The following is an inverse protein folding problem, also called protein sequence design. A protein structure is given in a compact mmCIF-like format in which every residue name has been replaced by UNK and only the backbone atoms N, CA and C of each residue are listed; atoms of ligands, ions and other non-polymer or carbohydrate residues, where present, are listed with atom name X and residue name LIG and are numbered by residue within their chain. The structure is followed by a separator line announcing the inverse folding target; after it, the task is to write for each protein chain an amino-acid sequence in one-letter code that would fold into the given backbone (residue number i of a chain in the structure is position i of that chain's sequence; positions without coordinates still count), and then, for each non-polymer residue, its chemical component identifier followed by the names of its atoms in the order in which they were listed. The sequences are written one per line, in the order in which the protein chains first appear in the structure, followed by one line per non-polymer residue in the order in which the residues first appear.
data_IF_985705572060
#
_entry.id   IF_985705572060
#
_cell.length_a   1.000
_cell.length_b   1.000
_cell.length_c   1.000
_cell.angle_alpha   90.00
_cell.angle_beta   90.00
_cell.angle_gamma   90.00
#
_symmetry.space_group_name_H-M   'P 1'
#
loop_
_entity.id
_entity.type
_entity.pdbx_description
1 polymer ?
#
# COMPACT_ATOMS: atom_id res chain seq x y z
N UNK A 1 -12.92 -14.31 -30.58
CA UNK A 1 -12.50 -13.04 -29.53
C UNK A 1 -13.64 -13.82 -28.36
N UNK A 2 -12.94 -14.26 -27.81
CA UNK A 2 -13.85 -14.69 -26.43
C UNK A 2 -14.13 -13.68 -25.66
N UNK A 3 -15.13 -13.01 -24.89
CA UNK A 3 -15.31 -11.65 -24.12
C UNK A 3 -14.46 -12.67 -22.31
N UNK A 4 -13.56 -12.03 -22.50
CA UNK A 4 -12.90 -12.28 -21.30
C UNK A 4 -13.92 -11.86 -19.86
N UNK A 5 -14.26 -13.07 -18.91
CA UNK A 5 -14.95 -12.52 -18.15
C UNK A 5 -14.25 -11.64 -17.31
N UNK A 6 -14.74 -10.54 -16.87
CA UNK A 6 -13.93 -9.32 -16.01
C UNK A 6 -13.22 -10.11 -14.72
N UNK A 7 -11.92 -10.39 -14.56
CA UNK A 7 -11.35 -10.61 -13.92
C UNK A 7 -11.93 -10.19 -12.25
N UNK A 8 -12.13 -10.59 -11.56
CA UNK A 8 -12.35 -9.71 -10.17
C UNK A 8 -11.43 -9.75 -9.36
N UNK A 9 -11.14 -8.72 -8.75
CA UNK A 9 -10.10 -8.68 -7.96
C UNK A 9 -10.08 -9.15 -6.75
N UNK A 10 -9.92 -10.19 -6.35
CA UNK A 10 -9.91 -11.89 -5.42
C UNK A 10 -8.28 -11.71 -4.80
N UNK A 11 -7.57 -12.42 -5.25
CA UNK A 11 -5.92 -12.48 -4.78
C UNK A 11 -5.13 -11.00 -5.01
N UNK A 12 -4.53 -10.21 -3.87
CA UNK A 12 -3.85 -9.08 -3.81
C UNK A 12 -2.61 -9.45 -3.25
N UNK A 13 -1.23 -9.26 -4.35
CA UNK A 13 0.18 -9.23 -4.01
C UNK A 13 0.37 -8.00 -3.08
N UNK A 14 0.82 -7.91 -1.74
CA UNK A 14 0.99 -6.99 -0.78
C UNK A 14 2.73 -6.68 -0.67
N UNK A 15 2.71 -6.15 -0.33
CA UNK A 15 4.41 -5.68 -1.06
C UNK A 15 4.73 -4.31 0.31
N UNK A 16 5.68 -4.11 1.01
CA UNK A 16 6.16 -3.10 1.71
C UNK A 16 7.70 -2.74 1.73
N UNK A 17 7.83 -1.82 2.09
CA UNK A 17 9.45 -1.35 2.14
C UNK A 17 10.45 -1.81 1.35
N UNK A 18 10.11 -0.57 -0.21
CA UNK A 18 11.08 -1.68 -0.79
C UNK A 18 12.66 -1.02 -0.74
N UNK A 19 12.25 0.56 -0.08
CA UNK A 19 13.82 0.65 0.26
C UNK A 19 15.07 0.80 -0.84
N UNK A 20 14.41 1.11 -2.11
CA UNK A 20 15.32 0.96 -3.65
C UNK A 20 15.97 -0.31 -3.63
N UNK A 21 15.49 -1.48 -3.47
CA UNK A 21 16.05 -2.93 -3.38
C UNK A 21 15.16 -3.40 -4.77
N UNK A 22 15.39 -2.52 -6.25
CA UNK A 22 14.72 -2.67 -6.97
C UNK A 22 15.15 -4.66 -7.64
N UNK A 23 16.03 -4.69 -7.96
CA UNK A 23 16.18 -6.67 -8.12
C UNK A 23 15.59 -7.21 -7.33
N UNK A 24 14.45 -7.25 -6.08
CA UNK A 24 13.67 -7.88 -4.85
C UNK A 24 12.41 -7.61 -5.72
N UNK A 25 12.40 -6.44 -6.47
CA UNK A 25 11.02 -5.88 -6.87
C UNK A 25 10.71 -6.79 -8.40
N UNK A 26 11.90 -6.51 -9.27
CA UNK A 26 11.52 -7.23 -10.34
C UNK A 26 11.69 -8.37 -10.35
N UNK A 27 12.47 -9.18 -9.30
CA UNK A 27 12.20 -10.89 -9.13
C UNK A 27 11.03 -11.33 -9.08
N UNK A 28 10.00 -10.27 -7.76
CA UNK A 28 8.69 -10.59 -7.41
C UNK A 28 7.70 -10.21 -8.66
N UNK A 29 7.63 -9.29 -9.67
CA UNK A 29 6.53 -8.92 -10.47
C UNK A 29 7.19 -10.12 -11.49
N UNK A 30 8.54 -10.57 -11.60
CA UNK A 30 8.03 -11.95 -12.38
C UNK A 30 7.42 -12.98 -11.89
N UNK A 31 7.22 -13.36 -10.52
CA UNK A 31 6.70 -14.26 -9.86
C UNK A 31 4.83 -13.94 -10.39
N UNK A 32 4.30 -13.19 -10.69
CA UNK A 32 3.26 -12.74 -10.68
C UNK A 32 2.39 -13.40 -11.47
N UNK A 33 2.88 -14.32 -12.33
CA UNK A 33 2.10 -14.67 -13.59
C UNK A 33 1.77 -16.80 -12.50
N UNK A 34 2.86 -16.77 -11.87
CA UNK A 34 2.82 -17.76 -11.06
C UNK A 34 2.20 -17.95 -9.43
N UNK A 35 1.87 -16.43 -9.00
CA UNK A 35 1.20 -16.34 -8.02
C UNK A 35 -0.39 -16.15 -8.02
N UNK A 36 -0.87 -15.96 -9.21
CA UNK A 36 -2.40 -15.68 -9.86
C UNK A 36 -2.99 -14.43 -9.23
N UNK A 37 -2.39 -13.70 -9.03
CA UNK A 37 -3.24 -12.63 -8.72
C UNK A 37 -3.04 -11.53 -9.46
N UNK A 38 -4.34 -10.64 -8.80
CA UNK A 38 -5.30 -10.15 -9.68
C UNK A 38 -4.93 -8.19 -9.58
N UNK A 39 -4.29 -8.51 -8.45
CA UNK A 39 -3.28 -6.85 -8.24
C UNK A 39 -2.63 -6.80 -7.71
N UNK A 40 -1.53 -6.01 -7.39
CA UNK A 40 -0.38 -5.25 -6.58
C UNK A 40 -1.10 -4.02 -6.07
N UNK A 41 -0.32 -4.44 -4.66
CA UNK A 41 -0.28 -2.81 -4.04
C UNK A 41 1.18 -3.13 -3.13
N UNK A 42 1.91 -1.64 -3.35
CA UNK A 42 2.85 -1.55 -2.33
C UNK A 42 2.78 -0.53 -1.52
N UNK A 43 3.46 -0.46 -0.27
CA UNK A 43 3.08 0.33 0.55
C UNK A 43 4.31 1.11 0.50
N UNK A 44 5.12 2.01 0.76
CA UNK A 44 6.59 2.82 0.92
C UNK A 44 7.20 2.42 2.04
N UNK A 45 8.20 2.61 2.45
CA UNK A 45 9.32 3.74 1.77
C UNK A 45 9.62 2.97 0.45
N UNK A 46 9.69 3.44 -0.54
CA UNK A 46 9.96 3.05 -2.04
C UNK A 46 11.01 3.05 -2.43
N UNK A 47 11.71 4.33 -2.23
CA UNK A 47 12.88 4.42 -2.23
C UNK A 47 14.01 4.58 -1.23
N UNK A 48 15.28 4.33 -1.22
CA UNK A 48 16.16 4.26 0.07
C UNK A 48 16.21 5.86 0.19
N UNK A 49 16.96 5.73 1.85
CA UNK A 49 17.95 7.21 2.60
C UNK A 49 18.34 7.74 1.37
N UNK A 50 18.30 8.74 1.20
CA UNK A 50 18.47 9.96 0.23
C UNK A 50 18.21 10.03 -1.50
N UNK A 51 17.12 9.25 -1.03
CA UNK A 51 16.20 9.29 -2.57
C UNK A 51 16.11 10.14 -3.80
N UNK A 52 16.68 10.15 -4.92
CA UNK A 52 16.04 10.87 -5.60
C UNK A 52 15.46 10.99 -6.88
N UNK A 53 14.68 11.57 -7.83
CA UNK A 53 13.36 11.42 -8.80
C UNK A 53 14.05 10.32 -9.59
N UNK A 54 14.97 10.08 -9.87
CA UNK A 54 15.59 8.90 -10.43
C UNK A 54 15.36 7.05 -10.04
N UNK A 55 15.18 7.26 -8.91
CA UNK A 55 14.82 6.24 -7.74
C UNK A 55 13.81 5.73 -8.07
N UNK A 56 12.73 6.95 -7.82
CA UNK A 56 11.04 6.55 -7.78
C UNK A 56 10.73 5.97 -8.84
N UNK A 57 11.82 6.95 -10.43
CA UNK A 57 11.41 6.69 -11.76
C UNK A 57 11.65 4.92 -11.78
N UNK A 58 12.29 4.40 -11.33
CA UNK A 58 13.27 3.10 -11.30
C UNK A 58 12.18 2.16 -10.80
N UNK A 59 11.79 2.22 -9.76
CA UNK A 59 10.60 1.30 -9.32
C UNK A 59 9.56 1.64 -9.65
N UNK A 60 8.91 2.36 -10.06
CA UNK A 60 7.29 3.14 -11.00
C UNK A 60 7.39 2.10 -12.21
N UNK A 61 8.76 2.04 -12.88
CA UNK A 61 9.06 1.83 -14.10
C UNK A 61 8.90 -0.08 -13.76
N UNK A 62 9.09 -0.35 -13.40
CA UNK A 62 9.58 -1.88 -12.56
C UNK A 62 7.84 -2.12 -12.61
N UNK A 63 6.69 -1.18 -11.55
CA UNK A 63 5.67 -1.45 -11.30
C UNK A 63 5.04 -1.61 -12.41
N UNK A 64 4.82 -0.59 -13.57
CA UNK A 64 4.38 -0.35 -14.61
C UNK A 64 4.29 -1.73 -15.39
N UNK A 65 5.09 -2.46 -15.26
CA UNK A 65 6.05 -3.63 -16.55
C UNK A 65 5.01 -5.58 -15.66
N UNK A 66 4.38 -5.30 -14.26
CA UNK A 66 2.81 -6.06 -14.15
C UNK A 66 2.01 -6.39 -14.92
N UNK A 67 1.88 -7.39 -14.76
CA UNK A 67 0.74 -7.71 -16.02
C UNK A 67 -0.88 -7.71 -14.83
N UNK A 68 -0.60 -7.18 -14.05
CA UNK A 68 -1.87 -6.50 -13.32
C UNK A 68 -1.91 -5.04 -12.79
N UNK A 69 -3.18 -4.57 -12.34
CA UNK A 69 -3.28 -2.82 -12.12
C UNK A 69 -2.48 -3.15 -10.20
N UNK A 70 -1.68 -2.29 -10.52
CA UNK A 70 -0.61 -1.85 -9.38
C UNK A 70 -0.86 -0.58 -9.14
N UNK A 71 -1.05 -0.26 -7.72
CA UNK A 71 -1.08 0.62 -6.46
C UNK A 71 -0.02 0.86 -5.12
N UNK A 72 0.26 1.86 -5.13
CA UNK A 72 1.23 2.19 -4.22
C UNK A 72 0.92 3.57 -3.37
N UNK A 73 1.40 3.67 -2.66
CA UNK A 73 1.70 4.72 -1.38
C UNK A 73 2.51 4.66 -1.11
N UNK A 74 3.16 6.31 -0.77
CA UNK A 74 4.82 6.28 -0.26
C UNK A 74 4.91 5.90 1.27
N UNK A 75 6.36 6.01 1.62
CA UNK A 75 6.44 5.54 3.12
C UNK A 75 7.17 7.25 3.89
N UNK A 76 7.17 6.96 4.88
CA UNK A 76 7.76 8.38 5.71
C UNK A 76 9.02 8.81 5.03
N UNK A 77 10.04 8.04 4.38
CA UNK A 77 11.34 8.39 4.02
C UNK A 77 11.09 9.07 2.83
N UNK A 78 9.97 8.81 2.02
CA UNK A 78 10.13 9.22 0.76
C UNK A 78 9.40 10.76 0.08
N UNK A 79 10.30 11.92 1.11
CA UNK A 79 10.29 12.93 1.08
C UNK A 79 11.84 13.51 0.71
N UNK A 80 11.22 14.59 0.02
CA UNK A 80 10.33 15.35 -0.42
C UNK A 80 9.23 15.04 -1.55
N UNK A 81 8.15 15.53 -0.44
CA UNK A 81 6.69 14.84 -1.50
C UNK A 81 6.90 15.02 -2.83
N UNK A 82 7.61 15.77 -3.36
CA UNK A 82 6.82 16.88 -4.86
C UNK A 82 8.27 15.93 -5.84
N UNK A 83 9.23 15.10 -5.35
CA UNK A 83 10.06 14.17 -6.08
C UNK A 83 9.06 13.21 -6.30
N UNK A 84 8.49 12.82 -5.36
CA UNK A 84 7.33 11.40 -5.44
C UNK A 84 6.44 11.58 -6.22
N UNK A 85 5.61 12.59 -6.09
CA UNK A 85 4.84 13.09 -7.06
C UNK A 85 4.55 13.27 -8.29
N UNK A 86 5.92 13.66 -8.79
CA UNK A 86 6.00 14.03 -9.40
C UNK A 86 6.73 12.99 -10.75
N UNK A 87 7.47 12.16 -10.07
CA UNK A 87 7.33 11.10 -11.00
C UNK A 87 6.28 9.95 -11.02
N UNK A 88 5.54 10.16 -9.67
CA UNK A 88 4.18 9.34 -10.22
C UNK A 88 3.62 9.59 -11.31
N UNK A 89 3.12 11.49 -11.37
CA UNK A 89 2.54 11.83 -12.20
C UNK A 89 2.55 11.41 -13.31
N UNK A 90 4.23 11.07 -13.95
CA UNK A 90 4.79 10.81 -15.05
C UNK A 90 4.90 9.65 -15.70
N UNK A 91 4.86 8.06 -14.65
CA UNK A 91 5.10 7.27 -15.11
C UNK A 91 3.18 6.88 -14.97
N UNK A 92 2.44 7.31 -14.65
CA UNK A 92 0.92 6.90 -14.28
C UNK A 92 0.44 7.37 -16.13
N UNK A 93 1.16 8.67 -16.86
CA UNK A 93 0.43 8.95 -18.49
C UNK A 93 1.19 7.62 -19.05
N UNK A 94 1.94 6.95 -19.00
CA UNK A 94 3.17 5.76 -19.61
C UNK A 94 1.86 4.44 -19.02
N UNK A 95 2.02 4.47 -18.24
CA UNK A 95 1.33 3.01 -17.12
C UNK A 95 -0.32 3.43 -16.70
N UNK A 96 -0.97 3.31 -17.20
CA UNK A 96 -2.16 3.77 -17.11
C UNK A 96 -2.92 3.03 -16.43
N UNK A 97 -2.50 1.67 -15.80
CA UNK A 97 -2.89 0.61 -14.67
C UNK A 97 -1.89 0.62 -13.21
N UNK A 98 -1.23 1.54 -13.42
CA UNK A 98 -0.41 1.76 -12.09
C UNK A 98 -1.05 3.01 -11.62
N UNK A 99 -1.14 3.22 -10.35
CA UNK A 99 -2.14 4.48 -9.72
C UNK A 99 -1.28 4.68 -8.43
N UNK A 100 -0.75 5.38 -8.03
CA UNK A 100 -0.68 6.46 -6.74
C UNK A 100 -1.77 6.47 -6.09
N UNK A 101 -2.04 6.43 -4.91
CA UNK A 101 -3.35 6.20 -4.20
C UNK A 101 -3.01 7.14 -3.03
N UNK A 102 -1.80 7.66 -2.80
CA UNK A 102 -1.83 8.75 -1.21
C UNK A 102 -2.85 9.74 -1.20
N UNK A 103 -3.33 9.82 -0.52
CA UNK A 103 -4.50 10.63 -0.12
C UNK A 103 -5.59 11.04 -1.12
N UNK A 104 -6.05 9.55 -2.02
CA UNK A 104 -6.77 9.48 -3.08
C UNK A 104 -7.14 7.95 -3.19
N UNK A 105 -7.74 8.13 -4.09
CA UNK A 105 -8.31 6.58 -4.18
C UNK A 105 -8.09 6.03 -5.87
N UNK A 106 -8.39 4.60 -6.30
CA UNK A 106 -8.18 4.12 -8.06
C UNK A 106 -9.61 2.47 -7.69
N UNK A 107 -9.44 2.68 -9.02
CA UNK A 107 -10.39 1.28 -8.74
C UNK A 107 -9.78 -0.19 -9.52
N UNK A 108 -9.69 -1.25 -8.59
CA UNK A 108 -9.30 -2.65 -9.38
C UNK A 108 -10.38 -3.17 -9.97
N UNK A 109 -10.37 -4.15 -10.37
CA UNK A 109 -11.47 -4.59 -10.86
C UNK A 109 -12.26 -5.31 -10.50
N UNK A 110 -13.35 -5.60 -10.64
CA UNK A 110 -15.07 -6.08 -9.88
C UNK A 110 -15.23 -5.37 -8.36
N UNK A 111 -15.19 -3.96 -8.23
CA UNK A 111 -15.92 -3.19 -7.39
C UNK A 111 -15.02 -2.98 -6.33
N UNK A 112 -13.58 -3.32 -6.64
CA UNK A 112 -12.92 -3.00 -5.74
C UNK A 112 -12.22 -1.83 -5.55
N UNK A 113 -12.17 -0.75 -4.64
CA UNK A 113 -11.28 0.63 -4.63
C UNK A 113 -10.42 0.70 -3.98
N UNK A 114 -9.49 0.68 -4.06
CA UNK A 114 -7.67 0.91 -3.28
C UNK A 114 -8.07 2.06 -3.08
N UNK A 115 -7.61 2.53 -1.83
CA UNK A 115 -7.47 3.94 -1.64
C UNK A 115 -6.13 3.88 -0.07
N UNK A 116 -5.62 5.12 -0.24
CA UNK A 116 -4.60 4.66 0.88
C UNK A 116 -4.34 6.46 1.51
N UNK A 117 -3.27 6.55 2.46
CA UNK A 117 -2.44 7.56 3.05
C UNK A 117 -1.03 6.99 3.49
N UNK A 118 0.06 7.37 2.75
CA UNK A 118 1.27 6.84 2.52
C UNK A 118 1.83 8.04 3.77
N UNK A 119 3.34 7.79 4.21
CA UNK A 119 3.70 8.79 5.26
C UNK A 119 3.32 8.43 6.95
N UNK A 120 3.87 8.70 7.48
CA UNK A 120 4.06 8.31 8.58
C UNK A 120 2.39 9.36 9.30
N UNK A 121 1.16 8.49 9.61
CA UNK A 121 -0.15 9.17 10.26
C UNK A 121 0.45 9.45 11.81
N UNK A 122 0.81 10.52 12.59
CA UNK A 122 1.00 11.57 13.93
C UNK A 122 -0.14 11.94 14.08
N UNK A 123 0.09 11.96 15.49
CA UNK A 123 -0.95 12.28 16.34
C UNK A 123 -1.44 14.37 16.00
N UNK A 124 -2.49 14.24 16.73
CA UNK A 124 -3.53 15.43 16.03
C UNK A 124 -2.33 17.07 16.74
N UNK A 125 -1.64 16.49 17.34
CA UNK A 125 -1.08 17.74 18.30
C UNK A 125 0.21 18.13 17.00
N UNK A 126 0.87 16.96 16.35
CA UNK A 126 2.13 17.15 15.06
C UNK A 126 1.61 17.81 13.73
N UNK A 127 2.13 18.92 13.42
CA UNK A 127 1.93 19.16 11.90
C UNK A 127 2.36 18.63 10.98
N UNK A 128 1.67 18.43 9.87
CA UNK A 128 2.11 18.03 8.45
C UNK A 128 3.77 18.00 7.96
N UNK A 129 4.14 17.76 7.77
CA UNK A 129 5.64 17.73 7.61
C UNK A 129 5.93 16.69 5.63
N UNK A 130 6.43 17.63 4.82
CA UNK A 130 6.63 16.89 3.51
C UNK A 130 8.24 17.02 2.80
N UNK A 131 8.99 17.70 3.59
CA UNK A 131 10.27 18.30 2.95
C UNK A 131 10.93 17.23 3.56
N UNK A 132 11.29 16.94 4.63
CA UNK A 132 12.54 15.95 5.34
C UNK A 132 11.52 14.43 5.74
N UNK A 133 10.96 14.56 6.16
CA UNK A 133 9.71 13.13 6.24
C UNK A 133 8.53 13.57 5.88
N UNK A 134 7.31 12.43 5.26
CA UNK A 134 6.29 12.53 5.24
C UNK A 134 5.45 12.18 6.17
N UNK A 135 5.31 13.21 7.34
CA UNK A 135 3.79 12.89 8.18
C UNK A 135 2.51 13.89 8.05
N UNK A 136 1.51 12.78 8.07
CA UNK A 136 0.23 13.95 8.29
C UNK A 136 -0.47 13.45 9.91
N UNK A 137 -1.44 14.30 10.19
CA UNK A 137 -1.88 14.21 11.33
C UNK A 137 -3.42 13.49 10.99
N UNK A 138 -3.54 12.60 11.81
CA UNK A 138 -4.97 12.21 11.60
C UNK A 138 -6.18 12.46 11.12
N UNK A 139 -6.61 14.08 11.48
CA UNK A 139 -7.70 14.62 10.95
C UNK A 139 -7.37 15.26 9.40
N UNK A 140 -6.41 15.35 8.86
CA UNK A 140 -5.88 15.24 7.35
C UNK A 140 -6.67 13.64 6.68
N UNK A 141 -5.79 12.91 7.11
CA UNK A 141 -5.71 11.49 6.73
C UNK A 141 -7.59 11.23 6.58
N UNK A 142 -8.55 11.61 7.62
CA UNK A 142 -9.97 11.22 7.72
C UNK A 142 -10.37 12.40 6.55
N UNK A 143 -10.38 13.48 6.58
CA UNK A 143 -10.63 14.42 5.84
C UNK A 143 -10.49 14.10 4.02
N UNK A 144 -9.26 13.74 3.68
CA UNK A 144 -8.99 13.31 2.04
C UNK A 144 -9.49 12.07 1.96
N UNK A 145 -9.94 10.55 3.13
CA UNK A 145 -10.84 9.50 2.49
C UNK A 145 -11.89 9.70 3.09
N UNK A 146 -12.76 10.68 3.50
CA UNK A 146 -14.15 11.07 3.72
C UNK A 146 -14.95 10.97 2.35
N UNK A 147 -14.57 10.81 0.86
CA UNK A 147 -14.86 10.30 -0.56
C UNK A 147 -15.48 9.33 -0.08
N UNK A 148 -14.54 8.07 0.60
CA UNK A 148 -15.03 6.76 0.27
C UNK A 148 -16.03 6.48 1.19
N UNK A 149 -16.63 7.41 1.36
CA UNK A 149 -18.15 7.25 2.46
C UNK A 149 -19.65 7.44 1.23
N UNK A 150 -19.11 8.22 0.34
CA UNK A 150 -20.17 7.75 -0.91
C UNK A 150 -19.43 6.80 -1.93
N UNK A 151 -18.75 5.68 -1.94
CA UNK A 151 -18.47 4.15 -2.09
C UNK A 151 -18.87 3.28 -0.94
N UNK A 152 -20.23 3.60 -1.28
CA UNK A 152 -20.88 2.35 0.05
C UNK A 152 -20.85 0.80 -0.84
N UNK A 153 -21.05 0.31 -1.87
CA UNK A 153 -21.18 -0.67 -2.71
C UNK A 153 -20.00 -0.89 -3.01
N UNK A 154 -18.92 -0.64 -2.74
CA UNK A 154 -17.46 -0.95 -3.59
C UNK A 154 -16.71 -1.95 -1.82
N UNK A 155 -16.00 -3.00 -2.11
CA UNK A 155 -14.92 -3.51 -1.15
C UNK A 155 -13.58 -2.80 -1.09
N UNK A 156 -13.38 -2.37 -0.14
CA UNK A 156 -12.57 -1.51 0.26
C UNK A 156 -11.09 -1.75 1.04
N UNK A 157 -10.11 -1.69 -0.04
CA UNK A 157 -9.06 -2.43 0.18
C UNK A 157 -7.77 -1.20 0.71
N UNK A 158 -7.12 -0.79 2.30
CA UNK A 158 -6.44 0.38 2.25
C UNK A 158 -5.22 0.25 2.46
N UNK A 159 -4.25 1.18 2.34
CA UNK A 159 -2.76 1.12 2.17
C UNK A 159 -2.17 2.32 3.13
N UNK A 160 -1.57 1.82 3.70
CA UNK A 160 -1.22 2.91 5.60
C UNK A 160 0.46 2.81 5.36
N UNK A 161 1.43 4.18 5.58
CA UNK A 161 2.95 3.28 5.91
C UNK A 161 2.92 3.50 7.69
N UNK A 162 1.29 3.48 8.42
CA UNK A 162 1.72 2.73 10.10
C UNK A 162 0.34 1.93 10.14
N UNK A 163 0.50 1.03 11.07
CA UNK A 163 -0.71 0.00 11.34
C UNK A 163 -1.48 1.00 12.71
N UNK A 164 -2.39 0.17 12.27
CA UNK A 164 -4.14 0.73 13.26
C UNK A 164 -3.25 0.11 14.46
N UNK A 165 -3.76 0.90 16.03
CA UNK A 165 -3.47 0.06 17.19
C UNK A 165 -4.46 -0.92 17.37
N UNK A 166 -3.89 -2.24 18.03
CA UNK A 166 -4.62 -3.39 17.83
C UNK A 166 -4.14 -3.72 19.04
N UNK A 167 -4.89 -4.16 20.27
CA UNK A 167 -4.42 -5.22 21.47
C UNK A 167 -3.68 -6.23 20.93
N UNK A 168 -4.13 -7.21 20.01
CA UNK A 168 -3.50 -8.33 19.41
C UNK A 168 -1.93 -7.88 18.80
N UNK A 169 -1.70 -7.13 18.51
CA UNK A 169 -0.29 -6.48 17.56
C UNK A 169 0.85 -6.02 18.96
N UNK A 170 -0.26 -6.24 20.18
CA UNK A 170 0.99 -5.78 21.06
C UNK A 170 2.13 -4.78 20.67
N UNK A 171 1.61 -3.65 20.01
CA UNK A 171 2.59 -2.78 19.32
C UNK A 171 1.97 -1.39 19.62
N UNK A 172 2.14 -0.12 19.35
CA UNK A 172 2.14 1.09 19.65
C UNK A 172 1.36 1.60 18.27
N UNK A 173 0.53 1.08 18.01
CA UNK A 173 -0.13 1.45 16.71
C UNK A 173 -1.27 3.34 16.83
N UNK A 174 -1.81 3.60 15.68
CA UNK A 174 -2.43 4.59 15.64
C UNK A 174 -3.94 4.52 16.26
N UNK A 175 -4.43 5.05 17.09
CA UNK A 175 -5.87 4.74 17.80
C UNK A 175 -6.69 5.63 16.72
N UNK A 176 -6.32 6.52 15.71
CA UNK A 176 -7.22 7.53 14.96
C UNK A 176 -6.95 6.31 13.24
N UNK A 177 -6.06 5.84 13.17
CA UNK A 177 -6.10 5.04 12.09
C UNK A 177 -7.07 4.05 12.76
N UNK A 178 -7.51 3.09 14.02
CA UNK A 178 -8.46 2.00 13.71
C UNK A 178 -9.53 2.58 13.91
N UNK A 179 -9.73 4.08 14.64
CA UNK A 179 -11.09 4.57 14.32
C UNK A 179 -11.45 4.74 12.88
N UNK A 180 -10.75 5.14 11.87
CA UNK A 180 -10.36 5.53 10.39
C UNK A 180 -11.40 3.60 9.82
N UNK A 181 -10.24 2.74 10.10
CA UNK A 181 -10.28 1.81 9.55
C UNK A 181 -11.64 0.73 9.68
N UNK A 182 -12.31 0.88 11.23
CA UNK A 182 -13.63 0.64 11.76
C UNK A 182 -15.07 1.15 11.28
N UNK A 183 -14.79 2.88 10.89
CA UNK A 183 -15.48 3.83 10.63
C UNK A 183 -15.81 3.54 8.52
N UNK A 184 -14.25 2.88 7.93
CA UNK A 184 -14.82 2.75 6.42
C UNK A 184 -14.99 0.79 6.28
N UNK A 185 -14.90 0.24 7.08
CA UNK A 185 -14.71 -1.01 7.21
C UNK A 185 -14.14 -2.22 6.08
N UNK A 186 -13.07 -1.63 5.83
CA UNK A 186 -12.12 -2.33 4.40
C UNK A 186 -11.93 -3.37 4.59
N UNK A 187 -11.67 -4.68 3.75
CA UNK A 187 -12.02 -5.74 3.87
C UNK A 187 -10.34 -6.14 4.04
N UNK A 188 -9.38 -5.31 3.38
CA UNK A 188 -8.30 -5.60 3.53
C UNK A 188 -7.27 -4.01 4.34
N UNK A 189 -6.47 -4.00 5.53
CA UNK A 189 -5.62 -3.01 5.27
C UNK A 189 -3.99 -3.77 5.06
N UNK A 190 -3.11 -3.35 4.45
CA UNK A 190 -2.10 -3.35 4.15
C UNK A 190 -1.25 -2.33 4.64
N UNK A 191 -0.73 -2.47 5.95
CA UNK A 191 0.20 -1.81 6.70
C UNK A 191 1.72 -2.27 7.05
N UNK A 192 2.13 -1.23 8.09
CA UNK A 192 3.64 -1.49 8.15
C UNK A 192 3.63 -0.68 9.74
N UNK A 193 5.25 -1.00 10.32
CA UNK A 193 5.49 0.01 11.21
C UNK A 193 6.36 0.68 10.84
N UNK A 194 6.98 1.86 10.61
CA UNK A 194 7.92 2.88 9.94
C UNK A 194 8.91 2.57 10.92
N UNK A 195 8.64 2.65 12.54
CA UNK A 195 9.50 2.70 13.54
C UNK A 195 10.54 1.03 13.71
N UNK A 196 9.78 0.21 13.37
CA UNK A 196 10.51 -1.61 13.54
C UNK A 196 11.54 -1.00 12.34
N UNK A 197 12.86 -1.90 12.79
CA UNK A 197 13.54 -2.23 11.66
C UNK A 197 13.88 -3.82 11.21
N UNK A 198 13.40 -4.25 10.14
CA UNK A 198 13.65 -5.66 9.94
C UNK A 198 12.01 -6.10 9.15
N UNK A 199 12.73 -7.58 8.78
CA UNK A 199 10.97 -7.73 8.29
C UNK A 199 10.31 -8.35 9.63
N UNK A 200 8.76 -8.27 9.52
CA UNK A 200 7.71 -8.49 10.37
C UNK A 200 6.22 -8.82 9.36
N UNK A 201 6.91 -10.00 9.01
CA UNK A 201 5.29 -10.90 8.68
C UNK A 201 3.83 -11.26 9.97
N UNK A 202 3.19 -10.31 9.46
CA UNK A 202 1.95 -10.61 10.87
C UNK A 202 0.80 -10.02 10.50
N UNK A 203 -0.20 -10.74 10.73
CA UNK A 203 -1.72 -10.02 10.78
C UNK A 203 -2.47 -9.95 11.64
N UNK A 204 -3.77 -9.31 11.40
CA UNK A 204 -4.81 -9.37 12.49
C UNK A 204 -6.20 -8.81 12.74
N UNK A 205 -7.24 -9.37 12.97
CA UNK A 205 -8.93 -9.02 12.57
C UNK A 205 -8.72 -7.72 13.39
N UNK A 206 -8.86 -6.34 12.57
CA UNK A 206 -9.52 -5.11 13.10
C UNK A 206 -11.03 -5.17 12.98
N UNK A 207 -11.83 -5.56 13.90
CA UNK A 207 -13.23 -5.86 14.13
C UNK A 207 -13.37 -7.26 12.22
N UNK A 208 -14.22 -6.03 11.55
CA UNK A 208 -13.99 -6.97 10.15
C UNK A 208 -13.39 -6.80 9.00
N UNK A 209 -12.19 -6.11 9.26
CA UNK A 209 -11.23 -5.76 8.67
C UNK A 209 -10.01 -7.08 8.66
N UNK A 210 -9.18 -7.41 7.61
CA UNK A 210 -7.88 -8.11 8.17
C UNK A 210 -7.05 -7.01 7.75
N UNK A 211 -5.97 -7.07 8.71
CA UNK A 211 -4.89 -6.37 8.30
C UNK A 211 -3.42 -6.67 8.90
N UNK A 212 -2.60 -6.10 7.98
CA UNK A 212 -1.74 -7.20 7.16
C UNK A 212 -0.74 -6.44 7.42
N UNK A 213 0.44 -6.87 8.08
CA UNK A 213 2.02 -6.27 7.64
C UNK A 213 2.61 -7.06 6.64
N UNK A 214 2.64 -6.78 5.57
CA UNK A 214 3.48 -8.14 4.60
C UNK A 214 4.70 -8.21 4.32
N UNK A 215 5.58 -7.69 5.55
CA UNK A 215 7.10 -7.78 5.63
C UNK A 215 7.79 -6.59 5.15
N UNK A 216 8.90 -7.34 4.79
CA UNK A 216 9.73 -5.69 3.94
C UNK A 216 10.25 -6.38 2.64
N UNK A 217 10.17 -6.03 1.81
CA UNK A 217 10.38 -6.20 0.35
C UNK A 217 12.46 -6.20 0.17
N UNK A 218 12.88 -5.22 1.06
CA UNK A 218 14.13 -5.49 1.49
C UNK A 218 14.57 -6.01 2.07
N UNK A 219 13.66 -7.20 2.39
CA UNK A 219 14.70 -8.26 3.14
C UNK A 219 13.69 -9.57 1.84
N UNK A 220 13.18 -9.20 0.90
CA UNK A 220 12.79 -10.10 0.00
C UNK A 220 11.40 -10.64 -0.09
N UNK A 221 10.23 -10.25 1.17
CA UNK A 221 9.54 -10.76 1.80
C UNK A 221 8.18 -10.14 1.15
N UNK A 222 7.25 -10.97 0.63
CA UNK A 222 5.73 -10.40 -0.23
C UNK A 222 4.96 -11.49 0.72
N UNK A 223 3.07 -10.87 0.29
CA UNK A 223 2.17 -11.63 1.08
C UNK A 223 1.38 -11.95 0.02
N UNK A 224 0.75 -12.47 -0.36
CA UNK A 224 -0.37 -12.90 -0.84
C UNK A 224 -1.91 -13.23 -0.01
N UNK A 225 -2.62 -12.25 -0.73
CA UNK A 225 -4.43 -12.19 0.09
C UNK A 225 -5.23 -12.43 -0.65
N UNK A 226 -6.28 -13.53 -0.21
CA UNK A 226 -7.14 -13.57 -0.50
C UNK A 226 -8.33 -13.19 -0.16
N UNK A 227 -8.78 -12.19 -0.60
CA UNK A 227 -9.92 -10.97 -0.45
C UNK A 227 -11.48 -11.88 0.10
N UNK A 228 -11.50 -12.94 -0.65
CA UNK A 228 -12.64 -13.75 -0.29
C UNK A 228 -12.37 -14.65 0.66
N UNK A 229 -11.41 -15.22 0.74
CA UNK A 229 -11.64 -16.15 1.79
C UNK A 229 -10.66 -15.76 3.26
N UNK A 230 -10.14 -14.53 3.05
CA UNK A 230 -9.67 -14.08 3.94
C UNK A 230 -7.71 -15.12 4.20
N UNK A 231 -7.63 -15.60 3.25
CA UNK A 231 -6.15 -16.31 3.37
C UNK A 231 -5.47 -15.78 3.11
N UNK A 232 -4.25 -15.99 3.83
CA UNK A 232 -2.66 -15.51 3.57
C UNK A 232 -1.83 -16.22 3.09
N UNK A 233 -1.24 -16.43 2.30
CA UNK A 233 0.40 -16.77 1.65
C UNK A 233 1.48 -15.81 1.84
N UNK A 234 2.55 -16.03 2.56
CA UNK A 234 3.92 -15.32 2.63
C UNK A 234 4.60 -15.83 1.47
N UNK A 235 5.69 -15.33 1.31
CA UNK A 235 6.86 -15.85 0.26
C UNK A 235 7.95 -15.30 0.46
N UNK A 236 9.33 -15.33 -0.20
CA UNK A 236 10.16 -14.41 -0.12
C UNK A 236 10.93 -15.00 -1.65
N UNK A 237 11.61 -13.70 -2.07
CA UNK A 237 12.34 -13.69 -3.15
C UNK A 237 13.97 -13.90 -3.65
N UNK A 238 13.84 -13.80 -2.46
CA UNK A 238 16.17 -14.03 -1.89
C UNK A 238 16.46 -15.37 -2.94
#
# INVERSE_FOLDING_TARGET
MSATARKFTRKVLALARLEGQHDYLERTVKLIPDLDVDALVLVGDLAGPGAKADDYRKAFKILGQAPVPSFYVPGPRDAPVEEYLREAYNIEIVFPYLHGVHGSFAFAPGHVVIAGMGGEIVDRDQGREEVTRLAYPAWEVEYRLKVLRELKDYQKVFLFARMPAHKGLHEAGSEELAELVKTHNPRLVVAYDPGFTGSVLKHEWLGKSLVVAPGSLAEGDFTVVDLHEAKIETGNVR
#
